data_IF_907902327638
#
_entry.id   IF_907902327638
#
_cell.length_a   1.000
_cell.length_b   1.000
_cell.length_c   1.000
_cell.angle_alpha   90.00
_cell.angle_beta   90.00
_cell.angle_gamma   90.00
#
_symmetry.space_group_name_H-M   'P 1'
#
loop_
_entity.id
_entity.type
_entity.pdbx_description
1 polymer ?
#
# COMPACT_ATOMS: atom_id res chain seq x y z
N UNK A 1 -24.21 28.37 21.65
CA UNK A 1 -23.37 27.31 21.40
C UNK A 1 -22.40 27.24 20.44
N UNK A 2 -21.15 27.74 20.07
CA UNK A 2 -20.54 28.00 18.72
C UNK A 2 -20.25 26.32 18.50
N UNK A 3 -20.34 26.31 17.36
CA UNK A 3 -19.95 24.30 16.66
C UNK A 3 -18.55 24.07 16.88
N UNK A 4 -18.79 22.42 17.16
CA UNK A 4 -17.34 22.10 16.63
C UNK A 4 -17.24 22.17 15.08
N UNK A 5 -16.20 22.84 14.93
CA UNK A 5 -15.43 22.90 13.76
C UNK A 5 -14.45 21.90 13.55
N UNK A 6 -14.70 20.66 13.02
CA UNK A 6 -13.88 19.23 12.91
C UNK A 6 -12.82 20.39 12.13
N UNK A 7 -11.87 19.85 12.70
CA UNK A 7 -9.95 20.57 11.82
C UNK A 7 -10.00 19.66 10.14
N UNK A 8 -10.58 20.74 9.22
CA UNK A 8 -10.25 20.22 7.86
C UNK A 8 -8.41 19.92 7.90
N UNK A 9 -8.15 18.55 7.69
CA UNK A 9 -6.76 18.48 7.11
C UNK A 9 -6.10 19.56 6.28
N UNK A 10 -5.50 20.47 6.06
CA UNK A 10 -4.70 21.42 5.41
C UNK A 10 -4.36 20.00 3.80
N UNK A 11 -4.86 20.07 3.14
CA UNK A 11 -4.59 19.74 1.59
C UNK A 11 -2.63 19.75 1.76
N UNK A 12 -2.30 18.82 1.56
CA UNK A 12 -0.50 18.83 1.11
C UNK A 12 -0.40 19.33 0.07
N UNK A 13 0.17 20.31 0.20
CA UNK A 13 1.15 20.87 -1.23
C UNK A 13 1.93 20.12 -1.82
N UNK A 14 1.61 20.11 -2.89
CA UNK A 14 2.35 19.10 -4.36
C UNK A 14 3.24 19.61 -4.53
N UNK A 15 4.65 18.82 -4.18
CA UNK A 15 6.43 19.16 -4.27
C UNK A 15 6.40 18.54 -5.94
N UNK A 16 6.83 19.44 -6.52
CA UNK A 16 7.24 18.80 -7.93
C UNK A 16 8.64 18.72 -8.49
N UNK A 17 9.12 17.39 -8.11
CA UNK A 17 10.51 17.13 -8.64
C UNK A 17 11.06 16.54 -9.37
N UNK A 18 11.88 17.02 -10.34
CA UNK A 18 12.20 16.96 -11.94
C UNK A 18 13.13 15.72 -12.27
N UNK A 19 13.54 14.24 -12.72
CA UNK A 19 14.51 14.00 -12.81
C UNK A 19 15.48 15.14 -13.86
N UNK A 20 16.81 14.89 -13.25
CA UNK A 20 18.05 15.38 -14.10
C UNK A 20 18.37 14.89 -15.41
N UNK A 21 18.29 15.97 -16.09
CA UNK A 21 18.49 15.76 -17.58
C UNK A 21 20.07 14.24 -17.72
N UNK A 22 20.49 14.56 -17.25
CA UNK A 22 22.03 13.40 -17.26
C UNK A 22 21.70 12.24 -16.20
N UNK A 23 20.17 12.09 -16.06
CA UNK A 23 20.26 11.41 -14.54
C UNK A 23 19.18 10.03 -15.32
N UNK A 24 19.15 9.99 -16.57
CA UNK A 24 18.11 9.02 -17.24
C UNK A 24 17.83 7.78 -16.16
N UNK A 25 18.12 7.23 -14.97
CA UNK A 25 18.38 5.33 -14.36
C UNK A 25 17.68 6.38 -13.07
N UNK A 26 17.03 7.75 -12.72
CA UNK A 26 16.15 7.95 -11.96
C UNK A 26 14.51 7.68 -12.27
N UNK A 27 14.35 7.55 -13.49
CA UNK A 27 12.91 7.55 -13.99
C UNK A 27 13.29 5.66 -14.07
N UNK A 28 14.19 4.98 -13.71
CA UNK A 28 13.96 3.24 -14.14
C UNK A 28 12.80 2.88 -13.51
N UNK A 29 12.16 3.26 -12.60
CA UNK A 29 11.79 1.96 -11.35
C UNK A 29 10.20 2.36 -12.61
N UNK A 30 9.64 3.56 -13.10
CA UNK A 30 8.14 4.10 -13.52
C UNK A 30 8.15 3.19 -15.18
N UNK A 31 9.78 3.15 -15.38
CA UNK A 31 10.24 2.37 -16.93
C UNK A 31 9.51 1.40 -16.68
N UNK A 32 10.24 0.71 -15.71
CA UNK A 32 10.08 -0.84 -15.70
C UNK A 32 8.90 -0.89 -15.43
N UNK A 33 7.66 -0.53 -14.42
CA UNK A 33 6.40 -0.38 -14.44
C UNK A 33 5.39 -0.06 -15.90
N UNK A 34 5.93 1.13 -16.38
CA UNK A 34 5.25 0.81 -17.98
C UNK A 34 5.42 -0.11 -18.78
N UNK A 35 6.67 -1.02 -18.54
CA UNK A 35 6.77 -2.17 -19.42
C UNK A 35 6.23 -3.43 -18.59
N UNK A 36 5.66 -3.29 -17.60
CA UNK A 36 4.85 -4.95 -16.72
C UNK A 36 3.45 -4.47 -17.44
N UNK A 37 2.91 -3.05 -17.09
CA UNK A 37 1.71 -2.94 -18.25
C UNK A 37 1.65 -3.56 -19.44
N UNK A 38 2.04 -2.52 -20.35
CA UNK A 38 2.33 -2.56 -21.29
C UNK A 38 2.58 -4.59 -22.10
N UNK A 39 3.38 -5.32 -20.94
CA UNK A 39 3.39 -6.76 -21.32
C UNK A 39 2.19 -7.14 -20.91
N UNK A 40 0.93 -7.13 -19.90
CA UNK A 40 0.45 -7.71 -19.39
C UNK A 40 -0.90 -7.30 -20.65
N UNK A 41 -0.93 -5.64 -21.25
CA UNK A 41 -1.69 -5.32 -22.51
C UNK A 41 -1.70 -6.24 -23.49
N UNK A 42 -0.61 -6.50 -23.76
CA UNK A 42 0.30 -7.05 -25.00
C UNK A 42 -0.38 -8.73 -25.22
N UNK A 43 -0.25 -9.48 -24.27
CA UNK A 43 -0.81 -10.69 -23.86
C UNK A 43 -2.17 -10.88 -24.07
N UNK A 44 -3.09 -9.95 -23.57
CA UNK A 44 -4.52 -9.82 -22.88
C UNK A 44 -5.54 -9.26 -24.61
N UNK A 45 -4.64 -8.49 -24.91
CA UNK A 45 -5.44 -7.92 -25.80
C UNK A 45 -4.44 -8.09 -27.86
N UNK A 46 -3.63 -8.93 -27.70
CA UNK A 46 -3.39 -9.07 -28.83
C UNK A 46 -3.19 -8.31 -29.91
N UNK A 47 -4.24 -8.46 -31.30
CA UNK A 47 -4.39 -7.71 -32.02
C UNK A 47 -5.54 -7.06 -32.20
N UNK A 48 -6.16 -7.00 -31.28
CA UNK A 48 -7.18 -6.63 -30.67
C UNK A 48 -7.73 -4.91 -30.69
N UNK A 49 -8.31 -4.19 -31.44
CA UNK A 49 -8.56 -2.33 -31.33
C UNK A 49 -9.80 -2.02 -30.77
N UNK A 50 -9.54 -1.57 -29.20
CA UNK A 50 -10.65 -1.44 -28.48
C UNK A 50 -11.18 -0.13 -28.55
N UNK A 51 -12.02 0.46 -28.18
CA UNK A 51 -12.75 1.90 -28.21
C UNK A 51 -11.82 2.61 -26.74
N UNK A 52 -12.23 3.50 -26.87
CA UNK A 52 -11.57 4.19 -25.87
C UNK A 52 -12.01 4.18 -24.18
N UNK A 53 -13.50 3.66 -23.97
CA UNK A 53 -14.31 3.46 -23.28
C UNK A 53 -13.89 1.97 -22.51
N UNK A 54 -14.02 1.35 -23.48
CA UNK A 54 -13.28 -0.25 -23.35
C UNK A 54 -12.04 -0.23 -23.20
N UNK A 55 -10.60 0.24 -23.42
CA UNK A 55 -9.45 0.40 -23.00
C UNK A 55 -9.34 1.10 -21.45
N UNK A 56 -10.10 2.24 -21.01
CA UNK A 56 -10.05 2.94 -19.95
C UNK A 56 -10.05 1.63 -18.81
N UNK A 57 -11.68 0.64 -19.25
CA UNK A 57 -11.94 -0.62 -18.31
C UNK A 57 -10.76 -1.75 -18.23
N UNK A 58 -10.48 -1.91 -19.22
CA UNK A 58 -8.96 -2.97 -19.59
C UNK A 58 -7.69 -2.08 -18.69
N UNK A 59 -7.62 -0.62 -19.02
CA UNK A 59 -6.28 -0.25 -18.04
C UNK A 59 -6.64 -0.56 -16.14
N UNK A 60 -8.01 -0.02 -15.89
CA UNK A 60 -8.69 -0.42 -14.58
C UNK A 60 -8.11 -1.87 -14.33
N UNK A 61 -8.31 -2.97 -14.92
CA UNK A 61 -7.87 -4.43 -14.56
C UNK A 61 -6.58 -4.62 -14.70
N UNK A 62 -6.09 -4.16 -15.37
CA UNK A 62 -4.89 -4.02 -15.36
C UNK A 62 -3.74 -4.08 -14.23
N UNK A 63 -4.32 -2.24 -14.03
CA UNK A 63 -3.86 -1.57 -12.58
C UNK A 63 -4.35 -2.36 -11.38
N UNK A 64 -5.62 -3.05 -11.07
CA UNK A 64 -6.09 -3.86 -10.34
C UNK A 64 -5.15 -5.32 -10.05
N UNK A 65 -4.33 -5.84 -11.46
CA UNK A 65 -3.56 -6.75 -11.24
C UNK A 65 -2.75 -6.44 -11.40
N UNK A 66 -2.11 -5.75 -11.27
CA UNK A 66 -0.83 -5.33 -11.07
C UNK A 66 -0.13 -4.92 -9.79
N UNK A 67 -1.04 -4.36 -8.97
CA UNK A 67 -1.34 -3.55 -7.80
C UNK A 67 -1.90 -4.94 -6.71
N UNK A 68 -2.30 -6.27 -7.07
CA UNK A 68 -2.28 -7.69 -5.85
C UNK A 68 -1.17 -8.25 -6.23
N UNK A 69 -0.30 -7.72 -7.92
CA UNK A 69 0.76 -9.18 -7.77
C UNK A 69 1.80 -8.99 -5.91
N UNK A 70 2.05 -10.34 -6.11
CA UNK A 70 3.06 -10.85 -5.16
C UNK A 70 4.05 -10.18 -5.39
N UNK A 71 4.99 -9.38 -4.06
CA UNK A 71 6.09 -8.96 -4.31
C UNK A 71 7.09 -9.96 -3.06
N UNK A 72 6.46 -10.79 -2.36
CA UNK A 72 7.17 -11.54 -1.85
C UNK A 72 7.10 -13.28 -2.23
N UNK A 73 7.10 -14.69 -1.84
CA UNK A 73 7.14 -15.48 -1.77
C UNK A 73 5.50 -15.96 -1.73
N UNK A 74 5.32 -17.02 -2.32
CA UNK A 74 3.56 -17.22 -2.78
C UNK A 74 3.77 -18.71 -1.73
N UNK A 75 3.62 -19.07 -0.60
CA UNK A 75 3.48 -20.20 -0.35
C UNK A 75 2.42 -21.27 -0.80
N UNK A 76 2.66 -22.99 -0.91
CA UNK A 76 0.91 -23.33 -1.07
C UNK A 76 0.76 -24.00 0.48
N UNK A 77 0.86 -23.68 1.32
CA UNK A 77 0.74 -23.89 2.84
C UNK A 77 -0.33 -23.02 3.38
N UNK A 78 -1.67 -23.72 3.51
CA UNK A 78 -2.93 -22.35 4.11
C UNK A 78 -2.34 -21.98 5.19
N UNK A 79 -1.55 -22.38 6.12
CA UNK A 79 -1.00 -21.83 7.53
C UNK A 79 0.17 -20.69 7.04
N UNK A 80 0.72 -20.80 5.98
CA UNK A 80 2.02 -19.98 5.69
C UNK A 80 1.31 -18.40 5.63
N UNK A 81 2.07 -17.38 6.06
CA UNK A 81 1.82 -15.39 5.34
C UNK A 81 1.59 -15.41 4.28
N UNK A 82 0.32 -14.27 4.16
CA UNK A 82 0.04 -14.24 2.90
C UNK A 82 1.54 -13.46 2.73
N UNK A 83 1.24 -13.66 1.22
CA UNK A 83 2.60 -12.58 0.37
C UNK A 83 1.78 -11.71 0.80
N UNK A 84 2.92 -10.35 0.49
CA UNK A 84 2.61 -8.91 0.32
C UNK A 84 2.50 -8.34 -1.52
N UNK A 85 1.77 -7.39 -1.16
CA UNK A 85 0.77 -7.05 -2.65
C UNK A 85 1.31 -5.33 -2.40
N UNK A 86 1.57 -4.59 -3.66
CA UNK A 86 1.88 -2.84 -3.61
C UNK A 86 0.52 -2.62 -2.92
N UNK A 87 -0.85 -3.02 -3.70
CA UNK A 87 -1.99 -2.47 -2.80
C UNK A 87 -2.03 -2.39 -1.36
N UNK A 88 -1.41 -2.95 -0.41
CA UNK A 88 -1.28 -3.50 0.68
C UNK A 88 -0.42 -2.20 1.50
N UNK A 89 0.15 -1.55 0.16
CA UNK A 89 0.83 -0.28 1.18
C UNK A 89 0.13 0.63 0.22
N UNK A 90 -0.78 0.97 -0.25
CA UNK A 90 -1.72 1.78 -0.74
C UNK A 90 -3.24 2.35 -0.07
N UNK A 91 -3.41 0.85 0.40
CA UNK A 91 -4.48 1.18 1.54
C UNK A 91 -4.00 1.26 2.62
N UNK A 92 -4.29 2.35 3.63
CA UNK A 92 -4.45 2.41 5.08
C UNK A 92 -4.68 1.27 5.44
N UNK A 93 -3.67 0.49 5.98
CA UNK A 93 -4.39 -0.91 7.00
C UNK A 93 -4.91 -0.15 8.17
N UNK A 94 -6.41 -0.11 7.28
CA UNK A 94 -7.45 -0.32 8.80
C UNK A 94 -7.20 -1.59 9.01
N UNK A 95 -6.72 -2.11 10.18
CA UNK A 95 -6.73 -3.93 10.38
C UNK A 95 -8.09 -3.96 10.87
N UNK A 96 -8.13 -5.37 9.72
CA UNK A 96 -8.77 -6.44 9.54
C UNK A 96 -8.87 -7.11 10.97
N UNK A 97 -9.68 -6.30 12.22
CA UNK A 97 -9.93 -6.99 13.34
C UNK A 97 -11.26 -7.57 12.75
N UNK A 98 -11.01 -8.97 13.33
CA UNK A 98 -12.23 -9.36 13.67
C UNK A 98 -12.66 -8.95 14.77
N UNK A 99 -13.64 -7.89 15.38
CA UNK A 99 -13.93 -6.93 16.00
C UNK A 99 -13.79 -8.17 17.54
N UNK A 100 -14.48 -9.92 17.04
CA UNK A 100 -14.84 -10.85 18.36
C UNK A 100 -14.14 -11.13 18.79
N UNK A 101 -12.57 -11.38 18.06
CA UNK A 101 -11.65 -12.31 18.53
C UNK A 101 -10.44 -11.04 18.95
N UNK A 102 -10.57 -9.87 18.67
CA UNK A 102 -9.54 -8.90 19.17
C UNK A 102 -9.93 -8.83 20.52
N UNK A 103 -11.38 -8.86 20.73
CA UNK A 103 -11.89 -8.43 22.41
C UNK A 103 -11.23 -9.45 23.42
N UNK A 104 -10.66 -10.65 23.32
CA UNK A 104 -10.58 -11.58 23.79
C UNK A 104 -8.78 -11.41 23.48
N UNK A 105 -8.31 -11.06 22.50
CA UNK A 105 -6.57 -10.97 22.72
C UNK A 105 -6.08 -9.89 23.20
N UNK A 106 -6.98 -8.45 23.19
CA UNK A 106 -6.57 -7.20 23.23
C UNK A 106 -6.41 -6.63 25.29
N UNK A 107 -6.94 -7.72 25.87
CA UNK A 107 -6.69 -7.92 27.53
C UNK A 107 -5.47 -8.16 27.55
N UNK A 108 -5.68 -9.17 27.39
CA UNK A 108 -3.50 -10.06 27.48
C UNK A 108 -2.49 -9.31 26.73
N UNK A 109 -3.25 -8.84 25.53
CA UNK A 109 -1.68 -8.07 24.84
C UNK A 109 -1.83 -6.82 25.18
N UNK A 110 -3.00 -5.65 25.92
CA UNK A 110 -2.31 -4.66 26.45
C UNK A 110 -1.65 -4.37 27.47
N UNK A 111 -1.74 -5.80 28.27
CA UNK A 111 -0.86 -5.51 29.53
C UNK A 111 0.83 -5.47 29.13
N UNK A 112 1.06 -6.53 28.33
CA UNK A 112 2.27 -6.72 27.69
C UNK A 112 2.34 -5.60 26.56
N UNK A 113 1.91 -5.27 26.30
CA UNK A 113 1.88 -4.07 25.13
C UNK A 113 2.29 -2.63 25.93
N UNK A 114 1.32 -2.25 26.70
CA UNK A 114 1.52 -0.87 27.70
C UNK A 114 2.93 -1.76 28.59
N UNK A 115 3.37 -2.46 29.33
CA UNK A 115 4.64 -2.95 29.72
C UNK A 115 5.65 -2.73 28.88
N UNK A 116 5.33 -2.91 27.62
CA UNK A 116 6.84 -2.52 26.69
C UNK A 116 7.21 -1.20 25.98
N UNK A 117 5.94 -1.02 25.84
CA UNK A 117 5.71 0.56 25.61
C UNK A 117 6.55 1.50 26.78
N UNK A 118 6.14 1.15 27.97
CA UNK A 118 6.73 1.88 28.85
C UNK A 118 8.08 1.43 29.62
N UNK A 119 8.75 0.31 29.25
CA UNK A 119 10.24 0.13 29.14
C UNK A 119 10.71 1.03 27.50
N UNK A 120 10.25 1.03 26.86
CA UNK A 120 11.01 1.47 25.82
C UNK A 120 10.65 3.32 25.55
N UNK A 121 9.76 3.98 26.53
CA UNK A 121 9.66 5.72 26.83
C UNK A 121 10.70 5.58 28.10
N UNK A 122 11.06 4.34 28.65
CA UNK A 122 11.94 4.85 29.74
C UNK A 122 13.78 4.61 29.40
N UNK A 123 13.65 3.76 28.44
CA UNK A 123 14.95 3.45 27.84
C UNK A 123 15.23 4.96 26.92
N UNK A 124 14.05 5.26 26.17
CA UNK A 124 14.39 6.79 25.50
C UNK A 124 14.73 7.89 26.01
N UNK A 125 14.34 7.87 27.48
CA UNK A 125 14.44 9.08 28.20
C UNK A 125 15.81 9.38 28.86
N UNK A 126 15.97 7.98 29.15
CA UNK A 126 17.83 7.84 29.64
C UNK A 126 19.12 8.17 28.93
N UNK A 127 18.48 7.61 27.39
CA UNK A 127 19.73 7.82 26.75
C UNK A 127 19.46 9.17 25.76
N UNK A 128 18.75 10.02 26.10
CA UNK A 128 18.75 11.16 25.63
C UNK A 128 19.58 12.05 26.84
#
# INVERSE_FOLDING_TARGET
KPGSTTPIRPVQRIEWIFNPPSAPWWGGWWERLVGILKSCLRKVLGKACLSYESMVTVLCDAEAIINDRPLTYVSENPDDLKPLTPSMFLHDTKEIGVPDCDMLYTEKLNKKFKHRQHICNDLRARFR
#
